data_IF_487566318785
#
_entry.id   IF_487566318785
#
_cell.length_a   1.000
_cell.length_b   1.000
_cell.length_c   1.000
_cell.angle_alpha   90.00
_cell.angle_beta   90.00
_cell.angle_gamma   90.00
#
_symmetry.space_group_name_H-M   'P 1'
#
loop_
_entity.id
_entity.type
_entity.pdbx_description
1 polymer ?
#
# COMPACT_ATOMS: atom_id res chain seq x y z
N UNK A 1 28.50 20.58 -11.48
CA UNK A 1 27.35 20.06 -11.30
C UNK A 1 28.02 18.62 -9.96
N UNK A 2 27.80 19.60 -8.56
CA UNK A 2 27.46 18.79 -7.54
C UNK A 2 27.09 17.69 -7.37
N UNK A 3 27.92 16.85 -7.32
CA UNK A 3 27.92 14.96 -6.91
C UNK A 3 27.42 14.91 -5.46
N UNK A 4 25.47 15.39 -5.56
CA UNK A 4 25.47 15.24 -3.78
C UNK A 4 25.26 13.79 -3.55
N UNK A 5 26.00 13.56 -2.60
CA UNK A 5 26.42 12.35 -1.77
C UNK A 5 25.19 12.07 -1.73
N UNK A 6 24.34 10.80 -1.75
CA UNK A 6 23.20 10.62 -1.50
C UNK A 6 23.38 9.40 -0.26
N UNK A 7 23.14 10.23 0.93
CA UNK A 7 23.07 9.19 2.49
C UNK A 7 22.37 8.07 1.63
N UNK A 8 23.09 6.77 1.94
CA UNK A 8 21.99 5.15 1.65
C UNK A 8 20.56 4.73 2.88
N UNK A 9 21.18 5.63 3.78
CA UNK A 9 20.17 5.49 4.78
C UNK A 9 19.11 6.40 4.77
N UNK A 10 19.89 7.69 4.20
CA UNK A 10 18.57 8.55 4.02
C UNK A 10 17.35 7.99 2.85
N UNK A 11 17.88 7.52 2.31
CA UNK A 11 16.90 7.29 1.30
C UNK A 11 15.97 5.89 1.32
N UNK A 12 16.44 5.02 2.02
CA UNK A 12 15.35 3.83 2.98
C UNK A 12 14.82 4.52 3.86
N UNK A 13 14.92 5.46 4.57
CA UNK A 13 14.04 6.23 5.57
C UNK A 13 12.92 6.31 4.94
N UNK A 14 13.53 7.29 3.75
CA UNK A 14 12.50 8.13 2.47
C UNK A 14 11.77 7.14 2.12
N UNK A 15 12.01 6.14 1.43
CA UNK A 15 11.27 4.85 1.05
C UNK A 15 10.53 4.58 1.90
N UNK A 16 10.60 4.08 2.93
CA UNK A 16 9.91 3.41 3.92
C UNK A 16 8.57 4.50 4.43
N UNK A 17 8.99 5.73 4.18
CA UNK A 17 7.94 6.87 4.51
C UNK A 17 7.04 7.05 3.19
N UNK A 18 7.21 6.93 1.84
CA UNK A 18 6.74 6.91 1.20
C UNK A 18 5.30 5.58 0.77
N UNK A 19 6.43 4.60 1.08
CA UNK A 19 5.59 3.41 1.47
C UNK A 19 4.32 2.88 2.17
N UNK A 20 4.83 3.60 3.64
CA UNK A 20 3.75 3.78 4.57
C UNK A 20 2.69 4.83 4.13
N UNK A 21 2.70 5.70 3.76
CA UNK A 21 2.23 7.27 2.50
C UNK A 21 1.01 6.39 1.90
N UNK A 22 1.84 5.29 1.01
CA UNK A 22 1.40 5.24 -0.10
C UNK A 22 0.51 3.75 0.10
N UNK A 23 0.74 2.77 1.37
CA UNK A 23 -0.23 1.97 1.39
C UNK A 23 -1.33 2.25 2.52
N UNK A 24 -1.35 3.45 3.35
CA UNK A 24 -2.54 4.09 3.81
C UNK A 24 -3.73 4.62 3.02
N UNK A 25 -2.95 4.98 1.52
CA UNK A 25 -3.68 5.99 0.90
C UNK A 25 -4.42 4.62 0.04
N UNK A 26 -4.30 3.59 -0.37
CA UNK A 26 -4.47 2.92 -1.35
C UNK A 26 -5.77 1.91 -0.20
N UNK A 27 -5.66 1.97 1.13
CA UNK A 27 -6.56 1.36 1.82
C UNK A 27 -7.50 2.52 2.12
N UNK A 28 -7.55 3.44 2.00
CA UNK A 28 -8.39 4.81 1.83
C UNK A 28 -9.21 4.45 0.71
N UNK A 29 -8.62 4.50 -0.80
CA UNK A 29 -9.11 4.33 -2.26
C UNK A 29 -9.54 3.09 -2.16
N UNK A 30 -9.35 1.82 -1.79
CA UNK A 30 -10.00 0.45 -1.76
C UNK A 30 -11.67 0.46 -1.01
N UNK A 31 -11.64 1.23 0.25
CA UNK A 31 -12.69 1.08 1.04
C UNK A 31 -13.29 2.12 0.23
N UNK A 32 -13.19 3.32 -0.48
CA UNK A 32 -13.85 4.25 -1.42
C UNK A 32 -14.87 3.49 -2.22
N UNK A 33 -13.68 2.74 -3.13
CA UNK A 33 -14.15 1.88 -4.07
C UNK A 33 -15.31 1.04 -3.95
N UNK A 34 -15.25 0.45 -2.85
CA UNK A 34 -16.25 -0.80 -2.25
C UNK A 34 -17.37 0.10 -2.10
N UNK A 35 -17.42 1.26 -1.80
CA UNK A 35 -19.05 1.88 -1.32
C UNK A 35 -20.03 2.10 -2.80
N UNK A 36 -18.76 2.26 -4.04
CA UNK A 36 -19.50 2.12 -5.29
C UNK A 36 -19.63 0.81 -6.49
N UNK A 37 -19.23 -0.01 -5.85
CA UNK A 37 -19.25 -1.48 -7.16
C UNK A 37 -19.58 -2.76 -5.96
N UNK A 38 -20.51 -3.55 -6.76
CA UNK A 38 -20.84 -4.78 -5.83
C UNK A 38 -19.72 -5.78 -5.66
N UNK A 39 -19.61 -6.25 -4.55
CA UNK A 39 -18.51 -7.59 -4.22
C UNK A 39 -18.42 -8.71 -5.19
N UNK A 40 -19.46 -8.82 -6.04
CA UNK A 40 -18.89 -9.73 -7.68
C UNK A 40 -18.17 -9.01 -8.36
N UNK A 41 -18.56 -8.20 -8.81
CA UNK A 41 -17.48 -6.75 -9.43
C UNK A 41 -16.09 -6.80 -8.84
N UNK A 42 -16.13 -6.72 -7.51
CA UNK A 42 -14.76 -6.33 -6.96
C UNK A 42 -14.30 -7.50 -7.35
N UNK A 43 -14.50 -8.68 -6.85
CA UNK A 43 -14.28 -9.41 -7.25
C UNK A 43 -13.83 -10.19 -8.14
N UNK A 44 -14.30 -9.65 -9.23
CA UNK A 44 -13.59 -9.84 -10.79
C UNK A 44 -12.25 -8.75 -11.34
N UNK A 45 -11.70 -8.06 -10.75
CA UNK A 45 -10.75 -6.94 -10.79
C UNK A 45 -9.38 -7.58 -10.14
N UNK A 46 -8.32 -7.82 -10.69
CA UNK A 46 -7.22 -7.81 -10.14
C UNK A 46 -6.66 -7.34 -9.34
N UNK A 47 -6.81 -6.17 -9.52
CA UNK A 47 -5.85 -5.22 -8.27
C UNK A 47 -6.73 -5.37 -6.77
N UNK A 48 -7.92 -5.93 -6.75
CA UNK A 48 -8.74 -6.11 -5.29
C UNK A 48 -7.74 -7.18 -4.80
N UNK A 49 -7.63 -8.57 -5.53
CA UNK A 49 -7.32 -9.58 -5.25
C UNK A 49 -5.14 -9.39 -4.72
N UNK A 50 -5.00 -8.41 -5.14
CA UNK A 50 -3.58 -8.23 -4.61
C UNK A 50 -3.50 -7.11 -3.41
N UNK A 51 -4.49 -6.03 -2.97
CA UNK A 51 -4.67 -5.74 -2.18
C UNK A 51 -5.23 -6.58 -1.06
N UNK A 52 -6.05 -7.77 -0.90
CA UNK A 52 -6.68 -8.53 -0.14
C UNK A 52 -5.30 -9.54 0.03
N UNK A 53 -4.35 -9.59 -0.87
CA UNK A 53 -3.45 -10.60 -0.46
C UNK A 53 -2.31 -9.92 0.19
N UNK A 54 -2.63 -8.43 0.42
CA UNK A 54 -1.57 -7.38 0.79
C UNK A 54 -1.69 -7.52 2.24
N UNK A 55 -3.52 -7.14 2.58
CA UNK A 55 -3.80 -7.33 3.43
C UNK A 55 -3.80 -8.36 4.97
N UNK A 56 -3.58 -9.44 3.92
CA UNK A 56 -3.27 -10.49 4.50
C UNK A 56 -2.13 -11.28 4.88
N UNK A 57 -1.03 -10.60 4.37
CA UNK A 57 0.67 -10.71 4.58
C UNK A 57 0.36 -9.78 6.45
N UNK A 58 -0.32 -8.79 5.75
CA UNK A 58 0.26 -7.79 6.87
C UNK A 58 -0.62 -7.96 8.63
N UNK A 59 -1.48 -8.78 8.57
CA UNK A 59 -2.32 -9.83 9.48
C UNK A 59 -1.55 -10.94 9.98
N UNK A 60 -0.63 -11.32 9.13
CA UNK A 60 -0.14 -12.29 9.34
C UNK A 60 1.67 -12.10 10.40
N UNK A 61 1.95 -11.00 9.84
CA UNK A 61 3.32 -10.51 10.26
C UNK A 61 2.89 -9.44 11.63
N UNK A 62 1.28 -9.04 11.92
CA UNK A 62 0.67 -8.66 13.33
C UNK A 62 0.98 -7.46 13.17
N UNK A 63 0.74 -6.17 11.81
CA UNK A 63 1.14 -5.01 12.27
C UNK A 63 -0.20 -4.78 11.95
N UNK A 64 -2.00 -5.09 12.27
CA UNK A 64 -3.16 -5.21 12.81
C UNK A 64 -2.86 -4.05 13.82
N UNK A 65 -2.53 -2.61 14.22
CA UNK A 65 -2.84 -2.02 15.64
C UNK A 65 -3.64 -0.67 14.82
#
# INVERSE_FOLDING_TARGET
MGNRSIDPLKVVEQQNAIIRIQSGVIDELFILLMQHISAEEAGSLPCVDRINLAAGIRRDIGMDV
#
